data_IF_014291473743
#
_entry.id   IF_014291473743
#
_cell.length_a   1.000
_cell.length_b   1.000
_cell.length_c   1.000
_cell.angle_alpha   90.00
_cell.angle_beta   90.00
_cell.angle_gamma   90.00
#
_symmetry.space_group_name_H-M   'P 1'
#
loop_
_entity.id
_entity.type
_entity.pdbx_description
1 polymer ?
#
# COMPACT_ATOMS: atom_id res chain seq x y z
N UNK A 1 -5.36 -8.77 6.98
CA UNK A 1 -5.96 -7.87 6.44
C UNK A 1 -6.78 -7.83 5.16
N UNK A 2 -7.71 -7.87 5.00
CA UNK A 2 -8.86 -8.06 4.03
C UNK A 2 -8.89 -6.69 3.07
N UNK A 3 -8.75 -6.62 2.20
CA UNK A 3 -8.38 -5.25 1.30
C UNK A 3 -9.96 -5.30 0.90
N UNK A 4 -10.33 -4.37 1.70
CA UNK A 4 -11.72 -4.28 1.49
C UNK A 4 -11.78 -2.57 0.18
N UNK A 5 -13.70 -2.64 -0.57
CA UNK A 5 -12.99 -1.68 -1.42
C UNK A 5 -13.11 -0.40 -1.12
N UNK A 6 -13.02 -0.15 0.42
CA UNK A 6 -13.11 0.96 1.21
C UNK A 6 -11.79 1.47 1.85
N UNK A 7 -11.10 0.06 1.39
CA UNK A 7 -9.06 0.18 2.10
C UNK A 7 -8.67 1.79 1.99
N UNK A 8 -8.26 2.64 2.57
CA UNK A 8 -7.68 3.76 2.65
C UNK A 8 -6.12 3.91 2.78
N UNK A 9 -5.36 4.64 2.07
CA UNK A 9 -3.96 4.69 1.70
C UNK A 9 -3.13 4.52 3.64
N UNK A 10 -3.87 5.47 4.28
CA UNK A 10 -3.64 5.38 6.00
C UNK A 10 -3.85 3.82 6.31
N UNK A 11 -4.68 3.23 5.69
CA UNK A 11 -4.37 1.30 6.52
C UNK A 11 -3.39 1.28 5.72
N UNK A 12 -2.63 1.64 4.60
CA UNK A 12 -1.54 0.88 4.16
C UNK A 12 -0.49 0.84 5.11
N UNK A 13 -0.44 2.78 5.35
CA UNK A 13 0.88 3.56 5.78
C UNK A 13 1.03 3.89 6.64
N UNK A 14 -0.07 3.84 8.50
CA UNK A 14 -0.37 4.62 8.84
C UNK A 14 -1.16 5.68 8.71
N UNK A 15 -1.45 6.88 10.40
CA UNK A 15 -1.84 7.63 10.71
C UNK A 15 -1.58 8.80 9.75
N UNK A 16 -1.89 9.89 9.24
CA UNK A 16 -1.51 11.22 8.69
C UNK A 16 -1.24 12.34 10.03
N UNK A 17 -0.43 12.70 9.80
CA UNK A 17 -0.10 13.79 11.63
C UNK A 17 0.41 14.66 10.84
N UNK A 18 -0.13 16.13 11.79
CA UNK A 18 0.53 17.36 11.32
C UNK A 18 2.08 17.50 12.22
N UNK A 19 2.72 17.98 11.97
CA UNK A 19 4.54 17.96 12.67
C UNK A 19 4.31 19.68 12.39
N UNK A 20 4.85 20.12 13.37
CA UNK A 20 5.37 21.32 13.47
C UNK A 20 6.74 21.72 13.86
N UNK A 21 7.17 22.35 12.94
CA UNK A 21 8.91 22.42 12.89
C UNK A 21 9.44 23.73 13.18
N UNK A 22 10.56 23.71 14.44
CA UNK A 22 10.74 25.54 13.91
C UNK A 22 12.25 25.11 13.41
N UNK A 23 11.78 26.81 12.46
CA UNK A 23 12.97 26.70 11.80
C UNK A 23 14.21 28.01 11.49
N UNK A 24 15.12 28.49 11.30
CA UNK A 24 15.40 29.84 11.75
C UNK A 24 14.69 31.06 11.13
N UNK A 25 13.97 30.37 10.33
CA UNK A 25 13.21 32.01 9.45
C UNK A 25 11.88 31.68 9.28
N UNK A 26 11.40 30.79 11.09
CA UNK A 26 9.92 30.81 11.25
C UNK A 26 9.46 29.34 12.25
N UNK A 27 8.21 29.21 11.62
CA UNK A 27 7.43 27.84 12.11
C UNK A 27 6.75 27.52 10.54
N UNK A 28 7.71 25.99 10.35
CA UNK A 28 7.20 25.16 9.41
C UNK A 28 5.92 24.41 9.75
N UNK A 29 4.78 24.24 9.35
CA UNK A 29 4.00 23.06 9.48
C UNK A 29 3.78 22.13 8.45
N UNK A 30 4.10 20.55 8.80
CA UNK A 30 4.22 19.82 7.20
C UNK A 30 3.20 18.92 7.95
N UNK A 31 2.98 18.30 6.64
CA UNK A 31 2.34 17.13 6.79
C UNK A 31 2.98 15.69 7.25
N UNK A 32 3.10 14.64 8.16
CA UNK A 32 3.84 13.86 7.87
C UNK A 32 3.40 12.21 8.26
N UNK A 33 3.65 11.08 8.25
CA UNK A 33 2.92 10.20 8.66
C UNK A 33 3.54 9.41 9.78
N UNK A 34 2.74 8.64 10.87
CA UNK A 34 3.09 7.82 11.80
C UNK A 34 3.06 6.60 11.39
N UNK A 35 4.23 5.85 11.48
CA UNK A 35 4.24 4.39 10.25
C UNK A 35 3.07 3.29 11.13
N UNK A 36 2.28 2.71 10.14
CA UNK A 36 1.82 1.53 10.69
C UNK A 36 1.73 1.06 8.86
N UNK A 37 0.93 -0.48 9.26
CA UNK A 37 1.16 -1.22 8.20
C UNK A 37 1.90 -1.70 7.37
N UNK A 38 2.42 -1.58 5.82
CA UNK A 38 3.61 -1.72 5.65
C UNK A 38 5.18 -1.24 6.08
N UNK A 39 4.72 0.32 6.63
CA UNK A 39 5.89 1.05 7.57
C UNK A 39 6.08 0.51 8.39
N UNK A 40 5.32 -0.34 9.19
CA UNK A 40 6.23 -1.31 10.69
C UNK A 40 6.27 -2.64 10.17
N UNK A 41 5.57 -3.16 9.48
CA UNK A 41 5.62 -5.03 9.20
C UNK A 41 6.65 -5.31 8.52
N UNK A 42 7.17 -6.60 8.63
CA UNK A 42 8.33 -7.02 8.06
C UNK A 42 7.59 -8.18 7.07
N UNK A 43 6.49 -8.69 7.31
CA UNK A 43 6.20 -9.64 6.29
C UNK A 43 4.49 -9.03 6.58
N UNK A 44 4.04 -8.90 5.09
CA UNK A 44 2.11 -8.33 4.85
C UNK A 44 1.49 -9.13 3.74
N UNK A 45 0.23 -9.56 4.43
CA UNK A 45 -0.52 -10.41 3.67
C UNK A 45 -1.71 -9.08 3.60
N UNK A 46 -1.99 -9.38 2.11
CA UNK A 46 -2.26 -8.61 1.00
C UNK A 46 -3.90 -9.57 0.56
N UNK A 47 -5.18 -9.63 1.27
CA UNK A 47 -5.95 -10.63 0.67
C UNK A 47 -6.89 -10.08 -0.10
N UNK A 48 -7.10 -10.28 -0.93
CA UNK A 48 -8.86 -10.10 -2.45
C UNK A 48 -8.06 -8.87 -2.67
N UNK A 49 -6.58 -8.80 -3.51
CA UNK A 49 -6.17 -7.41 -4.42
C UNK A 49 -7.02 -7.04 -5.08
N UNK A 50 -7.83 -8.12 -5.79
CA UNK A 50 -8.68 -7.75 -7.16
C UNK A 50 -9.82 -6.89 -6.35
N UNK A 51 -9.94 -6.77 -5.07
CA UNK A 51 -11.25 -5.42 -4.64
C UNK A 51 -10.87 -4.22 -4.47
N UNK A 52 -9.44 -4.28 -4.03
CA UNK A 52 -8.38 -2.96 -3.50
C UNK A 52 -8.90 -1.56 -4.68
N UNK A 53 -9.39 -0.59 -4.03
CA UNK A 53 -9.43 0.42 -4.77
C UNK A 53 -8.36 1.10 -5.45
N UNK A 54 -8.69 1.36 -7.33
CA UNK A 54 -7.50 1.55 -7.69
C UNK A 54 -6.55 3.01 -6.84
N UNK A 55 -7.05 3.61 -6.22
CA UNK A 55 -6.12 4.49 -5.56
C UNK A 55 -5.04 3.99 -4.33
N UNK A 56 -5.74 3.12 -3.58
CA UNK A 56 -5.25 2.68 -2.52
C UNK A 56 -4.13 1.36 -3.38
N UNK A 57 -4.68 0.94 -4.43
CA UNK A 57 -3.79 -0.30 -4.97
C UNK A 57 -2.16 0.19 -6.06
N UNK A 58 -2.41 1.82 -6.08
CA UNK A 58 -1.28 1.89 -6.80
C UNK A 58 -0.27 2.73 -5.67
N UNK A 59 -0.56 3.43 -4.77
CA UNK A 59 -0.14 3.57 -3.82
C UNK A 59 1.10 1.99 -3.45
N UNK A 60 0.34 1.29 -2.93
CA UNK A 60 0.61 0.08 -2.54
C UNK A 60 1.95 -0.55 -3.14
N UNK A 61 1.22 -0.54 -4.95
CA UNK A 61 2.00 -1.19 -5.95
C UNK A 61 3.27 0.12 -6.14
N UNK A 62 3.37 1.21 -5.92
CA UNK A 62 4.67 1.92 -6.30
C UNK A 62 5.58 1.70 -4.80
N UNK A 63 5.07 1.44 -3.75
CA UNK A 63 5.56 1.24 -2.44
C UNK A 63 6.43 -0.21 -2.62
N UNK A 64 6.03 -1.08 -3.20
CA UNK A 64 6.59 -2.07 -3.38
C UNK A 64 7.35 -2.19 -4.52
N UNK A 65 7.14 -1.72 -5.54
CA UNK A 65 8.29 -1.53 -6.46
C UNK A 65 9.44 -0.57 -5.94
N UNK A 66 9.14 0.44 -5.80
CA UNK A 66 10.44 1.60 -4.67
C UNK A 66 10.79 1.11 -3.66
N UNK A 67 10.26 0.11 -3.13
CA UNK A 67 11.05 -0.45 -1.68
C UNK A 67 11.10 1.19 -1.04
N UNK A 68 10.07 1.91 -1.05
CA UNK A 68 10.51 3.13 -0.01
C UNK A 68 9.08 4.17 0.19
N UNK A 69 8.80 5.07 0.78
CA UNK A 69 7.38 5.36 0.93
C UNK A 69 7.98 6.70 1.42
N UNK A 70 8.01 8.29 0.73
CA UNK A 70 8.07 9.49 1.36
C UNK A 70 9.40 9.23 1.62
N UNK A 71 10.56 9.18 1.03
CA UNK A 71 12.17 8.59 1.55
C UNK A 71 12.41 7.88 2.29
N UNK A 72 11.73 7.46 3.17
CA UNK A 72 11.95 6.22 4.01
C UNK A 72 11.69 4.62 3.75
N UNK A 73 12.40 3.77 3.48
CA UNK A 73 12.38 2.35 2.88
C UNK A 73 11.49 1.63 3.81
N UNK A 74 10.78 0.76 2.85
CA UNK A 74 9.72 -0.16 3.44
C UNK A 74 11.06 -1.40 4.68
N UNK A 75 10.45 -1.51 5.51
CA UNK A 75 10.88 -3.02 6.81
C UNK A 75 9.90 -3.99 6.07
N UNK A 76 9.35 -4.05 4.80
CA UNK A 76 9.07 -5.27 4.50
C UNK A 76 9.86 -6.32 3.26
N UNK A 77 10.02 -7.16 4.16
CA UNK A 77 11.27 -8.68 3.42
C UNK A 77 10.29 -9.16 2.47
N UNK A 78 8.68 -9.62 2.47
CA UNK A 78 8.06 -10.33 2.01
C UNK A 78 6.34 -9.77 1.78
N UNK A 79 5.75 -9.49 0.63
CA UNK A 79 4.55 -9.37 0.42
C UNK A 79 3.78 -10.60 -0.40
N UNK A 80 2.80 -10.88 0.40
CA UNK A 80 1.68 -12.15 0.13
C UNK A 80 0.47 -11.59 -0.03
N UNK A 81 0.38 -11.75 -1.79
CA UNK A 81 -0.79 -11.30 -1.63
C UNK A 81 -2.00 -12.22 -2.65
N UNK A 82 -3.32 -12.45 -2.07
CA UNK A 82 -4.68 -13.43 -2.82
C UNK A 82 -4.71 -12.44 -3.65
N UNK A 83 -5.59 -12.71 -5.15
CA UNK A 83 -6.95 -12.18 -5.90
C UNK A 83 -7.76 -13.74 -6.19
N UNK A 84 -9.29 -13.41 -6.26
CA UNK A 84 -9.67 -13.86 -6.85
C UNK A 84 -9.90 -14.06 -8.81
N UNK A 85 -10.25 -14.77 -9.34
CA UNK A 85 -10.00 -14.87 -11.10
C UNK A 85 -11.38 -13.73 -11.02
N UNK A 86 -11.15 -12.81 -12.32
CA UNK A 86 -12.28 -12.46 -12.94
C UNK A 86 -13.52 -13.49 -13.19
N UNK A 87 -14.59 -12.89 -12.52
CA UNK A 87 -15.95 -13.78 -12.42
C UNK A 87 -17.00 -13.20 -12.57
N UNK A 88 -18.17 -13.21 -14.18
CA UNK A 88 -19.22 -12.27 -14.13
C UNK A 88 -19.70 -11.96 -13.29
N UNK A 89 -19.82 -12.73 -12.32
CA UNK A 89 -20.88 -12.39 -10.84
C UNK A 89 -20.60 -11.48 -9.93
N UNK A 90 -19.04 -10.41 -9.74
CA UNK A 90 -18.40 -10.12 -9.18
C UNK A 90 -18.27 -8.41 -10.07
N UNK A 91 -18.26 -7.23 -10.06
CA UNK A 91 -17.36 -6.25 -10.14
C UNK A 91 -15.85 -6.18 -9.94
N UNK A 92 -14.90 -6.56 -10.28
CA UNK A 92 -13.83 -6.12 -10.40
C UNK A 92 -13.08 -6.35 -11.75
N UNK A 93 -12.18 -4.98 -11.36
CA UNK A 93 -11.08 -4.50 -12.24
C UNK A 93 -10.24 -5.71 -12.53
N UNK A 94 -9.91 -6.19 -13.55
CA UNK A 94 -8.83 -7.02 -13.68
C UNK A 94 -7.99 -6.21 -13.71
N UNK A 95 -6.85 -7.28 -12.69
CA UNK A 95 -5.39 -6.49 -12.38
C UNK A 95 -4.75 -6.51 -13.44
N UNK A 96 -4.01 -5.46 -14.53
CA UNK A 96 -2.87 -5.79 -15.23
C UNK A 96 -2.13 -6.42 -15.30
N UNK A 97 -2.35 -7.91 -15.83
CA UNK A 97 -0.86 -8.61 -16.17
C UNK A 97 0.27 -8.19 -15.74
N UNK A 98 0.80 -7.05 -16.29
CA UNK A 98 2.30 -6.38 -15.31
C UNK A 98 2.38 -6.05 -14.24
N UNK A 99 1.05 -5.81 -13.14
CA UNK A 99 1.40 -6.03 -11.90
C UNK A 99 1.26 -7.13 -11.70
N UNK A 100 0.71 -8.00 -11.97
CA UNK A 100 1.04 -9.46 -11.50
C UNK A 100 2.55 -10.04 -11.61
N UNK A 101 3.38 -9.61 -12.46
CA UNK A 101 4.61 -9.82 -12.77
C UNK A 101 5.70 -9.50 -12.15
N UNK A 102 5.58 -8.72 -10.90
CA UNK A 102 6.06 -8.38 -9.88
C UNK A 102 5.95 -8.77 -8.70
N UNK A 103 5.09 -10.10 -8.63
CA UNK A 103 4.99 -10.62 -7.57
C UNK A 103 5.79 -11.86 -7.93
N UNK A 104 7.18 -12.21 -7.47
CA UNK A 104 7.70 -13.75 -7.33
C UNK A 104 7.17 -14.93 -7.64
N UNK A 105 6.16 -15.23 -6.68
CA UNK A 105 5.30 -16.85 -6.94
C UNK A 105 3.96 -16.00 -7.28
N UNK A 106 3.78 -16.26 -8.01
CA UNK A 106 1.79 -16.56 -8.69
C UNK A 106 1.82 -17.72 -8.73
N UNK A 107 1.01 -18.46 -7.88
CA UNK A 107 -0.06 -19.42 -8.19
C UNK A 107 -1.61 -19.77 -8.57
N UNK A 108 -1.65 -19.77 -9.34
CA UNK A 108 -2.69 -19.58 -10.33
C UNK A 108 -4.03 -20.50 -10.20
#
# INVERSE_FOLDING_TARGET
YQFHRDTRVNELIGDATIVREQTPDGEVIRQGVRPGGLLAASVCVLDDISRAPGEALNVLLRMLNERSFAGSRLPLRCAIATGNPPREEFFNEPLDPAVLDRFTLQVS
#
